data_IF_576845871348
#
_entry.id   IF_576845871348
#
_cell.length_a   1.000
_cell.length_b   1.000
_cell.length_c   1.000
_cell.angle_alpha   90.00
_cell.angle_beta   90.00
_cell.angle_gamma   90.00
#
_symmetry.space_group_name_H-M   'P 1'
#
loop_
_entity.id
_entity.type
_entity.pdbx_description
1 polymer ?
#
# COMPACT_ATOMS: atom_id res chain seq x y z
N UNK A 1 -3.99 -10.78 9.34
CA UNK A 1 -2.44 -10.68 9.05
C UNK A 1 -2.69 -10.00 7.94
N UNK A 2 -1.89 -9.02 8.26
CA UNK A 2 -1.46 -7.15 7.70
C UNK A 2 -0.21 -6.96 8.01
N UNK A 3 0.96 -7.69 8.34
CA UNK A 3 2.10 -7.40 8.46
C UNK A 3 3.24 -6.83 6.96
N UNK A 4 3.95 -6.14 7.51
CA UNK A 4 4.90 -5.94 6.34
C UNK A 4 5.21 -7.03 5.05
N UNK A 5 5.27 -8.14 5.74
CA UNK A 5 5.39 -8.79 4.63
C UNK A 5 4.25 -9.92 4.29
N UNK A 6 2.83 -9.14 4.49
CA UNK A 6 1.43 -9.52 3.92
C UNK A 6 0.60 -8.47 3.07
N UNK A 7 1.44 -7.63 2.64
CA UNK A 7 0.77 -6.22 1.90
C UNK A 7 1.16 -6.00 0.39
N UNK A 8 2.04 -7.01 0.28
CA UNK A 8 2.41 -6.74 -1.37
C UNK A 8 1.36 -7.01 -2.31
N UNK A 9 1.22 -6.08 -3.51
CA UNK A 9 0.61 -6.24 -4.04
C UNK A 9 -0.65 -4.96 -4.85
N UNK A 10 -1.28 -4.97 -5.67
CA UNK A 10 -2.44 -4.45 -5.63
C UNK A 10 -3.08 -4.02 -4.37
N UNK A 11 -4.42 -3.02 -4.23
CA UNK A 11 -5.07 -3.16 -2.85
C UNK A 11 -5.98 -2.37 -2.99
N UNK A 12 -7.24 -2.68 -2.78
CA UNK A 12 -7.89 -1.56 -2.88
C UNK A 12 -8.23 -0.57 -1.74
N UNK A 13 -8.24 0.47 -2.18
CA UNK A 13 -9.04 1.57 -0.91
C UNK A 13 -10.22 1.83 -0.46
N UNK A 14 -10.57 2.38 0.35
CA UNK A 14 -12.03 2.89 0.43
C UNK A 14 -12.57 4.46 -0.50
N UNK A 15 -11.60 4.85 -1.17
CA UNK A 15 -12.09 6.05 -2.05
C UNK A 15 -12.07 5.71 -3.57
N UNK A 16 -11.67 4.41 -3.88
CA UNK A 16 -12.13 3.49 -4.46
C UNK A 16 -10.93 3.29 -5.92
N UNK A 17 -10.09 3.96 -6.29
CA UNK A 17 -8.92 3.58 -7.01
C UNK A 17 -7.89 2.66 -5.73
N UNK A 18 -7.01 1.71 -6.70
CA UNK A 18 -5.97 0.48 -6.40
C UNK A 18 -5.06 1.50 -5.59
N UNK A 19 -4.51 1.10 -5.01
CA UNK A 19 -2.62 1.34 -4.65
C UNK A 19 -1.96 0.24 -5.00
N UNK A 20 -0.98 0.08 -5.30
CA UNK A 20 0.60 -1.05 -5.64
C UNK A 20 1.15 -0.72 -4.72
N UNK A 21 1.14 -2.12 -3.52
CA UNK A 21 2.86 -2.59 -2.57
C UNK A 21 3.51 -2.93 -3.23
N UNK A 22 5.01 -1.90 -3.35
CA UNK A 22 6.23 -3.04 -3.59
C UNK A 22 6.82 -3.15 -2.36
N UNK A 23 7.49 -4.11 -2.53
CA UNK A 23 8.58 -4.62 -2.06
C UNK A 23 7.95 -5.30 -0.53
N UNK A 24 9.00 -5.52 0.57
CA UNK A 24 8.08 -6.47 1.38
C UNK A 24 9.29 -5.66 2.99
N UNK A 25 9.23 -6.50 4.15
CA UNK A 25 9.83 -6.36 5.52
C UNK A 25 10.06 -4.71 5.84
N UNK A 26 11.51 -4.24 5.82
CA UNK A 26 11.57 -2.78 6.22
C UNK A 26 11.93 -1.85 5.14
N UNK A 27 11.36 -2.48 3.35
CA UNK A 27 11.44 -1.57 2.67
C UNK A 27 10.36 -1.92 1.54
N UNK A 28 9.30 -1.17 2.23
CA UNK A 28 8.00 -1.21 0.98
C UNK A 28 7.99 0.47 0.62
N UNK A 29 7.03 0.07 -0.52
CA UNK A 29 6.80 1.32 -1.26
C UNK A 29 5.66 1.29 -1.90
N UNK A 30 4.53 2.23 -1.69
CA UNK A 30 3.41 2.48 -2.24
C UNK A 30 3.36 3.46 -3.45
N UNK A 31 2.31 3.05 -4.68
CA UNK A 31 2.63 3.60 -5.88
C UNK A 31 4.40 4.16 -6.70
N UNK A 32 5.36 2.62 -6.42
CA UNK A 32 6.82 3.41 -6.52
C UNK A 32 6.64 5.10 -6.16
N UNK A 33 6.35 5.92 -5.81
CA UNK A 33 6.50 7.21 -5.21
C UNK A 33 5.83 7.46 -3.48
N UNK A 34 5.74 6.76 -2.58
CA UNK A 34 5.88 6.99 -1.44
C UNK A 34 6.46 5.61 -1.02
N UNK A 35 7.65 5.90 -0.14
CA UNK A 35 7.73 5.07 0.88
C UNK A 35 7.49 4.60 1.70
N UNK A 36 7.44 3.66 2.77
CA UNK A 36 6.60 3.26 4.20
C UNK A 36 7.79 3.75 4.93
N UNK A 37 7.67 4.55 6.08
CA UNK A 37 8.45 5.00 6.79
C UNK A 37 8.37 3.84 8.41
N UNK A 38 7.42 3.73 8.60
CA UNK A 38 7.11 2.63 10.02
C UNK A 38 5.63 1.97 9.11
N UNK A 39 5.59 1.04 9.44
CA UNK A 39 4.35 -0.21 8.87
C UNK A 39 4.19 -1.34 9.78
N UNK A 40 3.35 -1.82 9.43
CA UNK A 40 2.55 -2.84 10.66
C UNK A 40 1.81 -2.17 12.17
N UNK A 41 2.17 -1.06 12.19
CA UNK A 41 1.46 -0.63 13.42
C UNK A 41 0.50 -0.92 14.08
N UNK A 42 -0.08 -1.61 15.03
CA UNK A 42 -1.09 -2.08 15.71
C UNK A 42 -2.29 -1.01 15.89
N UNK A 43 -3.14 -1.21 15.45
CA UNK A 43 -4.22 -0.53 16.06
C UNK A 43 -5.32 -1.38 16.33
N UNK A 44 -6.38 -1.40 16.89
CA UNK A 44 -7.73 -2.30 17.52
C UNK A 44 -8.33 -3.15 16.39
N UNK A 45 -8.54 -2.37 15.34
CA UNK A 45 -9.21 -3.51 14.18
C UNK A 45 -8.62 -2.98 12.97
N UNK A 46 -6.83 -2.84 12.55
CA UNK A 46 -6.69 -1.83 11.48
C UNK A 46 -4.91 -2.02 12.10
N UNK A 47 -4.55 -2.06 10.56
CA UNK A 47 -2.71 -1.87 10.49
C UNK A 47 -2.06 -0.23 10.35
N UNK A 48 -2.03 0.17 10.71
CA UNK A 48 -0.88 1.80 10.48
C UNK A 48 -0.09 2.02 9.45
N UNK A 49 0.39 2.46 8.41
CA UNK A 49 1.43 2.40 7.58
C UNK A 49 1.74 3.95 7.32
N UNK A 50 2.98 4.32 7.91
CA UNK A 50 3.34 5.78 7.85
C UNK A 50 4.11 5.97 6.43
N UNK A 51 3.38 6.61 5.94
CA UNK A 51 4.30 7.32 4.14
C UNK A 51 4.43 8.27 4.39
N UNK A 52 6.02 8.62 3.48
CA UNK A 52 6.68 10.05 3.33
C UNK A 52 6.32 10.92 2.37
N UNK A 53 5.26 10.32 1.81
CA UNK A 53 4.58 10.56 0.10
C UNK A 53 3.12 11.16 0.41
N UNK A 54 2.35 12.55 0.60
CA UNK A 54 0.61 12.12 -0.14
C UNK A 54 0.21 11.53 -1.16
N UNK A 55 -0.22 10.27 -1.10
CA UNK A 55 -1.14 10.32 -1.99
C UNK A 55 -1.94 10.56 -2.87
N UNK A 56 -1.80 10.45 -4.18
CA UNK A 56 -3.39 11.71 -4.84
C UNK A 56 -4.24 10.72 -5.84
N UNK A 57 -5.41 10.68 -5.66
CA UNK A 57 -6.07 9.80 -6.08
C UNK A 57 -6.15 9.75 -7.71
N UNK A 58 -5.42 11.09 -8.46
CA UNK A 58 -5.09 11.37 -10.16
C UNK A 58 -4.18 10.54 -10.24
N UNK A 59 -3.20 10.30 -10.04
CA UNK A 59 -1.94 9.70 -9.80
C UNK A 59 -1.93 7.91 -9.85
N UNK A 60 -3.30 7.73 -9.31
CA UNK A 60 -2.93 5.93 -8.90
C UNK A 60 -2.53 5.06 -9.83
N UNK A 61 -2.21 4.21 -10.02
CA UNK A 61 -1.92 3.21 -10.70
C UNK A 61 -2.85 2.49 -11.54
N UNK A 62 -2.38 2.47 -12.86
CA UNK A 62 -3.75 1.23 -13.59
C UNK A 62 -3.96 0.05 -12.62
N UNK A 63 -5.01 -0.50 -12.74
CA UNK A 63 -5.98 -1.60 -12.24
C UNK A 63 -4.97 -2.85 -13.14
N UNK A 64 -4.47 -3.68 -12.36
CA UNK A 64 -4.24 -5.00 -12.85
C UNK A 64 -5.20 -5.29 -13.51
N UNK A 65 -5.52 -5.85 -14.83
CA UNK A 65 -6.61 -6.82 -15.10
C UNK A 65 -6.15 -7.91 -15.17
N UNK A 66 -6.43 -9.04 -14.21
CA UNK A 66 -6.24 -10.25 -13.84
C UNK A 66 -6.27 -10.87 -15.53
N UNK A 67 -5.02 -11.44 -15.97
CA UNK A 67 -4.44 -12.32 -17.11
C UNK A 67 -5.02 -14.24 -16.51
N UNK A 68 -6.38 -14.80 -17.16
CA UNK A 68 -6.51 -16.12 -16.93
C UNK A 68 -5.83 -17.08 -17.46
#
# INVERSE_FOLDING_TARGET
LLGPDDVKGQRPTQEGTEIEVTGSGGDIQVNETAKVVCGGIQAANARIYLVDTVLNPADAPAPITPTT
#
